data_IF_281462138683
#
_entry.id   IF_281462138683
#
_cell.length_a   1.000
_cell.length_b   1.000
_cell.length_c   1.000
_cell.angle_alpha   90.00
_cell.angle_beta   90.00
_cell.angle_gamma   90.00
#
_symmetry.space_group_name_H-M   'P 1'
#
loop_
_entity.id
_entity.type
_entity.pdbx_description
1 polymer ?
#
# COMPACT_ATOMS: atom_id res chain seq x y z
N UNK A 1 -11.88 -48.95 15.42
CA UNK A 1 -11.40 -47.70 14.32
C UNK A 1 -12.09 -47.70 12.73
N UNK A 2 -11.71 -49.33 12.72
CA UNK A 2 -12.58 -49.55 11.02
C UNK A 2 -13.90 -49.61 11.06
N UNK A 3 -14.70 -50.03 11.71
CA UNK A 3 -16.26 -50.03 12.19
C UNK A 3 -16.84 -48.71 12.29
N UNK A 4 -16.10 -47.37 13.16
CA UNK A 4 -16.63 -46.23 13.25
C UNK A 4 -16.59 -45.14 11.75
N UNK A 5 -15.67 -45.69 10.93
CA UNK A 5 -15.46 -45.25 9.85
C UNK A 5 -16.75 -45.87 8.28
N UNK A 6 -17.00 -46.84 9.03
CA UNK A 6 -17.94 -47.59 7.92
C UNK A 6 -19.49 -47.03 8.36
N UNK A 7 -19.60 -46.80 9.66
CA UNK A 7 -21.13 -46.41 9.79
C UNK A 7 -21.12 -44.99 9.73
N UNK A 8 -20.49 -43.84 9.84
CA UNK A 8 -20.53 -42.79 9.34
C UNK A 8 -20.15 -42.65 7.49
N UNK A 9 -19.58 -43.32 6.96
CA UNK A 9 -19.69 -43.71 5.52
C UNK A 9 -21.23 -44.04 4.90
N UNK A 10 -22.14 -45.10 6.05
CA UNK A 10 -23.50 -45.60 5.65
C UNK A 10 -23.90 -44.43 6.01
N UNK A 11 -23.79 -43.36 7.12
CA UNK A 11 -24.70 -41.87 7.83
C UNK A 11 -25.27 -41.09 6.49
N UNK A 12 -23.59 -40.90 5.61
CA UNK A 12 -23.71 -39.91 4.53
C UNK A 12 -23.98 -40.40 3.55
N UNK A 13 -23.89 -41.67 3.37
CA UNK A 13 -24.94 -42.26 2.23
C UNK A 13 -26.25 -42.09 2.33
N UNK A 14 -26.82 -42.16 3.43
CA UNK A 14 -28.42 -42.23 3.96
C UNK A 14 -28.82 -40.19 3.66
N UNK A 15 -27.86 -39.74 4.12
CA UNK A 15 -28.40 -38.00 3.89
C UNK A 15 -27.89 -37.66 2.51
N UNK A 16 -26.62 -38.16 1.97
CA UNK A 16 -26.97 -38.24 0.40
C UNK A 16 -28.03 -38.68 -0.74
N UNK A 17 -29.28 -39.55 0.01
CA UNK A 17 -30.11 -40.09 -0.40
C UNK A 17 -31.27 -39.26 -0.64
N UNK A 18 -31.23 -38.28 0.55
CA UNK A 18 -32.26 -37.28 0.96
C UNK A 18 -31.84 -36.06 0.13
N UNK A 19 -30.85 -35.69 -0.24
CA UNK A 19 -29.93 -34.05 -0.63
C UNK A 19 -30.68 -33.80 -2.14
N UNK A 20 -31.32 -34.95 -3.07
CA UNK A 20 -32.25 -34.94 -4.19
C UNK A 20 -33.98 -34.50 -3.61
N UNK A 21 -34.32 -35.51 -2.90
CA UNK A 21 -35.76 -35.23 -1.85
C UNK A 21 -35.29 -33.70 -1.87
N UNK A 22 -34.69 -33.71 -0.64
CA UNK A 22 -34.98 -32.21 -0.22
C UNK A 22 -35.21 -31.05 -0.99
N UNK A 23 -33.78 -31.08 -1.93
CA UNK A 23 -33.46 -29.93 -3.22
C UNK A 23 -35.01 -29.77 -3.88
N UNK A 24 -35.55 -30.90 -4.32
CA UNK A 24 -37.15 -31.26 -5.30
C UNK A 24 -38.10 -30.34 -4.25
N UNK A 25 -37.70 -30.55 -2.70
CA UNK A 25 -38.52 -29.91 -2.41
C UNK A 25 -38.53 -28.16 -1.62
N UNK A 26 -37.40 -28.00 -1.79
CA UNK A 26 -36.65 -26.60 -1.63
C UNK A 26 -37.12 -25.78 -3.29
N UNK A 27 -37.05 -26.64 -4.64
CA UNK A 27 -37.42 -26.01 -5.37
C UNK A 27 -38.72 -25.61 -5.44
N UNK A 28 -39.29 -26.28 -5.12
CA UNK A 28 -40.66 -26.88 -5.06
C UNK A 28 -41.65 -25.36 -4.07
N UNK A 29 -41.15 -25.30 -3.12
CA UNK A 29 -41.37 -24.48 -2.11
C UNK A 29 -40.57 -22.76 -2.61
N UNK A 30 -39.89 -22.70 -3.63
CA UNK A 30 -39.27 -21.60 -4.16
C UNK A 30 -40.52 -20.65 -4.98
N UNK A 31 -40.09 -19.18 -4.36
CA UNK A 31 -41.10 -18.45 -5.27
C UNK A 31 -40.53 -18.11 -6.96
N UNK A 32 -41.74 -17.93 -7.59
CA UNK A 32 -41.85 -17.43 -9.25
C UNK A 32 -41.18 -16.91 -9.10
N UNK A 33 -40.90 -15.48 -8.47
CA UNK A 33 -40.95 -14.35 -8.18
C UNK A 33 -39.32 -13.92 -9.10
N UNK A 34 -38.93 -13.21 -9.91
CA UNK A 34 -37.46 -12.71 -10.16
C UNK A 34 -36.48 -12.22 -9.05
N UNK A 35 -35.94 -12.89 -9.51
CA UNK A 35 -34.64 -12.78 -8.27
C UNK A 35 -34.47 -10.85 -8.23
N UNK A 36 -34.45 -10.05 -7.03
CA UNK A 36 -34.07 -8.96 -6.85
C UNK A 36 -32.50 -8.67 -7.44
N UNK A 37 -32.90 -7.25 -8.21
CA UNK A 37 -31.57 -7.31 -9.51
C UNK A 37 -30.53 -6.20 -8.81
N UNK A 38 -30.93 -5.93 -7.03
CA UNK A 38 -30.50 -5.21 -6.37
C UNK A 38 -30.55 -5.43 -4.65
N UNK A 39 -29.48 -5.65 -3.98
CA UNK A 39 -29.12 -6.26 -2.37
C UNK A 39 -28.88 -4.99 -1.77
N UNK A 40 -29.72 -4.45 -0.87
CA UNK A 40 -29.15 -3.57 -0.06
C UNK A 40 -27.63 -3.44 0.72
N UNK A 41 -27.72 -5.15 1.18
CA UNK A 41 -26.10 -5.63 1.49
C UNK A 41 -25.11 -5.75 0.17
N UNK A 42 -25.37 -5.65 -1.34
CA UNK A 42 -24.23 -5.19 -1.91
C UNK A 42 -24.33 -3.69 -1.95
N UNK A 43 -24.95 -3.03 -2.16
CA UNK A 43 -24.90 -1.50 -2.51
C UNK A 43 -24.62 -1.39 -0.58
N UNK A 44 -24.51 -1.70 0.10
CA UNK A 44 -23.45 -1.29 1.73
C UNK A 44 -22.35 -1.59 1.63
N UNK A 45 -21.99 -3.19 0.90
CA UNK A 45 -20.56 -3.01 0.47
C UNK A 45 -19.84 -2.38 -0.43
N UNK A 46 -20.57 -2.26 -1.19
CA UNK A 46 -19.77 -1.11 -2.49
C UNK A 46 -19.74 0.18 -1.49
N UNK A 47 -20.50 0.37 -0.90
CA UNK A 47 -20.26 2.08 -0.29
C UNK A 47 -18.98 1.52 0.51
N UNK A 48 -18.75 0.94 1.17
CA UNK A 48 -18.08 0.99 2.29
C UNK A 48 -16.56 0.34 1.51
N UNK A 49 -16.43 -0.54 0.36
CA UNK A 49 -15.37 -0.84 -0.46
C UNK A 49 -15.69 -0.81 -1.68
N UNK A 50 -15.54 0.26 -2.08
CA UNK A 50 -15.34 1.16 -3.56
C UNK A 50 -15.01 0.63 -4.53
N UNK A 51 -13.63 0.12 -4.23
CA UNK A 51 -12.53 -0.93 -5.48
C UNK A 51 -11.99 0.37 -5.75
N UNK A 52 -12.40 1.20 -6.46
CA UNK A 52 -11.69 2.26 -7.47
C UNK A 52 -12.94 3.49 -7.09
N UNK A 53 -12.06 4.87 -7.23
CA UNK A 53 -13.14 5.87 -6.64
C UNK A 53 -12.59 7.20 -7.72
N UNK A 54 -13.51 7.89 -8.37
CA UNK A 54 -13.47 9.37 -9.19
C UNK A 54 -13.03 10.09 -7.84
N UNK A 55 -11.84 10.91 -8.47
CA UNK A 55 -11.52 11.96 -7.47
C UNK A 55 -10.81 12.96 -8.44
N UNK A 56 -11.30 14.13 -7.68
CA UNK A 56 -10.49 15.84 -8.24
C UNK A 56 -9.93 15.97 -7.74
N UNK A 57 -8.83 16.79 -8.04
CA UNK A 57 -8.18 17.62 -7.19
C UNK A 57 -8.84 19.22 -7.36
N UNK A 58 -8.62 19.05 -5.42
CA UNK A 58 -9.10 20.97 -5.43
C UNK A 58 -8.24 21.53 -4.63
N UNK A 59 -7.26 21.14 -4.04
CA UNK A 59 -6.30 21.96 -3.53
C UNK A 59 -4.77 21.66 -4.05
N UNK A 60 -3.56 22.02 -4.39
CA UNK A 60 -2.10 21.82 -4.63
C UNK A 60 -1.41 22.97 -3.47
N UNK A 61 -0.50 22.20 -2.50
CA UNK A 61 0.80 23.51 -1.34
C UNK A 61 1.83 22.74 -1.59
N UNK A 62 2.31 23.55 -2.05
CA UNK A 62 4.43 23.35 -2.14
C UNK A 62 4.59 22.84 -0.50
N UNK A 63 4.84 22.25 -0.33
CA UNK A 63 5.71 21.59 0.93
C UNK A 63 6.93 21.76 1.13
N UNK A 64 8.05 21.42 0.31
CA UNK A 64 8.92 22.01 -0.19
C UNK A 64 9.62 21.79 -1.62
N UNK A 65 10.81 22.03 -1.79
CA UNK A 65 11.19 21.88 -3.06
C UNK A 65 11.02 21.10 -4.11
N UNK A 66 10.59 19.78 -2.99
CA UNK A 66 10.77 18.45 -3.98
C UNK A 66 9.61 18.10 -4.21
N UNK A 67 8.62 18.06 -2.99
CA UNK A 67 7.11 17.76 -2.30
C UNK A 67 6.18 19.26 -2.51
N UNK A 68 4.67 18.28 -2.92
CA UNK A 68 3.72 18.90 -3.05
C UNK A 68 2.54 17.99 -2.12
N UNK A 69 1.66 18.71 -1.44
CA UNK A 69 0.27 18.17 -1.10
C UNK A 69 -0.42 18.15 -2.23
N UNK A 70 -0.96 17.49 -2.47
CA UNK A 70 -2.55 17.45 -3.57
C UNK A 70 -4.01 16.87 -2.86
N UNK A 71 -4.81 18.19 -2.41
CA UNK A 71 -5.64 17.56 -2.12
C UNK A 71 -6.95 17.52 -2.34
N UNK A 72 -7.75 16.32 -2.40
CA UNK A 72 -8.87 15.66 -3.39
C UNK A 72 -9.71 15.64 -2.75
N UNK A 73 -11.26 15.57 -3.45
CA UNK A 73 -12.46 15.11 -3.31
C UNK A 73 -12.88 14.02 -3.84
N UNK A 74 -13.80 13.11 -3.66
CA UNK A 74 -14.07 12.39 -4.62
C UNK A 74 -15.31 12.66 -5.25
N UNK A 75 -16.09 12.40 -6.39
CA UNK A 75 -16.91 12.88 -7.39
C UNK A 75 -17.93 12.14 -7.46
N UNK A 76 -17.49 10.66 -7.48
CA UNK A 76 -18.30 9.34 -7.55
C UNK A 76 -19.65 9.29 -5.93
N UNK A 77 -19.17 9.88 -5.40
CA UNK A 77 -20.03 9.76 -3.99
C UNK A 77 -19.28 11.19 -2.93
N UNK A 78 -20.33 11.21 -1.65
CA UNK A 78 -20.40 12.73 -0.62
C UNK A 78 -19.19 12.28 0.31
N UNK A 79 -18.55 11.23 0.07
CA UNK A 79 -17.58 10.55 1.20
C UNK A 79 -16.66 9.82 0.83
N UNK A 80 -15.06 9.71 0.92
CA UNK A 80 -14.26 8.87 0.99
C UNK A 80 -14.93 7.35 2.03
N UNK A 81 -14.45 6.18 1.97
CA UNK A 81 -14.98 5.45 2.72
C UNK A 81 -13.62 5.72 4.31
N UNK A 82 -14.14 5.15 5.23
CA UNK A 82 -13.15 4.91 6.20
C UNK A 82 -12.38 4.08 5.94
N UNK A 83 -10.88 4.98 6.48
CA UNK A 83 -9.72 4.22 6.50
C UNK A 83 -9.59 4.13 7.82
N UNK A 84 -8.03 3.56 8.00
CA UNK A 84 -7.21 3.46 9.86
C UNK A 84 -6.35 4.15 8.81
N UNK A 85 -5.73 5.31 9.97
CA UNK A 85 -4.35 6.17 10.23
C UNK A 85 -3.43 5.67 9.80
N UNK A 86 -2.30 5.89 8.52
CA UNK A 86 -1.28 4.74 7.81
C UNK A 86 -1.29 4.18 6.88
N UNK A 87 -2.25 3.88 6.40
CA UNK A 87 -2.98 3.05 4.85
C UNK A 87 -2.60 4.34 3.83
N UNK A 88 -2.81 3.50 2.78
CA UNK A 88 -1.90 4.50 1.67
C UNK A 88 -3.10 3.95 0.78
N UNK A 89 -3.73 4.82 -0.46
CA UNK A 89 -4.06 4.68 -1.97
C UNK A 89 -3.41 4.43 -3.25
N UNK A 90 -3.66 4.04 -4.09
CA UNK A 90 -3.69 3.88 -5.32
C UNK A 90 -4.05 5.03 -6.12
N UNK A 91 -3.35 5.90 -7.00
CA UNK A 91 -3.78 6.68 -7.52
C UNK A 91 -3.17 6.53 -8.88
N UNK A 92 -4.25 6.78 -9.99
CA UNK A 92 -4.20 6.21 -11.39
C UNK A 92 -4.58 7.37 -11.88
N UNK A 93 -3.69 7.61 -13.05
CA UNK A 93 -4.06 8.47 -14.16
C UNK A 93 -3.16 8.24 -15.17
N UNK A 94 -3.45 9.05 -16.56
CA UNK A 94 -2.71 9.15 -18.04
C UNK A 94 -2.01 9.74 -18.05
N UNK A 95 -0.52 9.67 -18.44
CA UNK A 95 0.62 10.87 -18.58
C UNK A 95 0.83 10.05 -19.83
N UNK A 96 1.36 11.55 -20.68
CA UNK A 96 1.86 10.76 -22.15
C UNK A 96 1.15 9.45 -22.72
N UNK A 97 -0.05 9.21 -22.85
CA UNK A 97 -0.49 8.16 -23.59
C UNK A 97 -0.55 6.73 -22.60
N UNK A 98 -0.02 6.46 -21.36
CA UNK A 98 0.19 5.96 -20.45
C UNK A 98 -0.72 5.85 -19.27
N UNK A 99 -1.26 4.33 -18.90
CA UNK A 99 -1.93 4.93 -17.41
C UNK A 99 -1.12 4.16 -16.85
N UNK A 100 -1.12 5.00 -15.71
CA UNK A 100 0.28 5.06 -14.73
C UNK A 100 -0.39 4.81 -13.85
N UNK A 101 -0.20 4.01 -12.23
CA UNK A 101 -1.15 4.12 -11.28
C UNK A 101 0.59 4.11 -10.10
N UNK A 102 0.39 4.76 -9.07
CA UNK A 102 1.59 4.64 -7.92
C UNK A 102 0.39 4.56 -6.76
N UNK A 103 1.16 3.68 -5.57
CA UNK A 103 0.66 3.86 -4.05
C UNK A 103 1.45 5.75 -3.34
N UNK A 104 0.54 5.56 -2.54
CA UNK A 104 0.96 7.07 -1.90
C UNK A 104 -0.08 6.87 -0.21
N UNK A 105 1.13 6.98 0.78
CA UNK A 105 0.55 6.57 1.89
C UNK A 105 -0.42 8.14 2.21
N UNK A 106 -1.51 7.66 2.66
CA UNK A 106 -3.01 8.98 3.17
C UNK A 106 -2.16 9.80 4.51
N UNK A 107 -2.49 11.26 4.70
CA UNK A 107 -1.63 12.04 4.81
C UNK A 107 -2.78 12.91 5.44
N UNK A 108 -4.19 12.86 5.21
CA UNK A 108 -5.12 13.73 5.95
C UNK A 108 -5.73 12.45 7.49
N UNK A 109 -6.49 13.00 8.13
CA UNK A 109 -6.82 11.77 8.55
C UNK A 109 -7.90 11.14 8.74
N UNK A 110 -8.85 9.86 9.05
CA UNK A 110 -9.73 9.17 8.48
C UNK A 110 -11.17 9.84 9.23
N UNK A 111 -11.07 11.23 10.07
CA UNK A 111 -12.38 11.70 10.26
C UNK A 111 -12.22 12.80 8.61
N UNK A 112 -11.48 13.44 8.54
CA UNK A 112 -11.32 14.49 7.37
C UNK A 112 -11.58 14.12 6.19
N UNK A 113 -11.80 12.34 5.76
CA UNK A 113 -12.21 11.60 5.34
C UNK A 113 -13.75 11.60 4.51
N UNK A 114 -14.33 11.70 6.03
CA UNK A 114 -15.82 10.99 6.03
C UNK A 114 -16.01 12.69 5.50
N UNK A 115 -15.53 13.93 5.44
CA UNK A 115 -16.17 15.23 5.02
C UNK A 115 -15.37 15.25 3.52
N UNK A 116 -15.62 14.26 2.84
CA UNK A 116 -14.88 13.96 1.26
C UNK A 116 -13.72 15.19 0.74
N UNK A 117 -12.62 14.91 2.31
CA UNK A 117 -11.03 15.32 1.89
C UNK A 117 -10.51 14.39 2.21
N UNK A 118 -9.22 14.20 1.29
CA UNK A 118 -8.06 13.32 1.17
C UNK A 118 -7.00 13.94 0.76
N UNK A 119 -6.26 13.51 1.34
CA UNK A 119 -4.48 14.57 1.36
C UNK A 119 -3.83 13.56 0.94
N UNK A 120 -2.95 13.70 0.11
CA UNK A 120 -1.67 12.61 -0.43
C UNK A 120 -0.34 13.78 -0.50
N UNK A 121 0.50 13.46 0.52
CA UNK A 121 2.07 14.28 0.28
C UNK A 121 2.72 13.46 -0.60
N UNK A 122 3.30 14.01 -2.17
CA UNK A 122 3.78 13.67 -3.39
C UNK A 122 5.24 14.44 -3.51
N UNK A 123 6.09 13.74 -2.78
CA UNK A 123 7.99 13.46 -3.44
C UNK A 123 7.94 13.49 -4.75
N UNK A 124 8.40 14.21 -5.17
CA UNK A 124 9.31 14.43 -6.85
C UNK A 124 10.13 13.18 -7.20
N UNK A 125 10.01 12.14 -7.04
CA UNK A 125 10.74 10.88 -7.45
C UNK A 125 10.98 9.86 -8.03
N UNK A 126 10.04 10.41 -9.28
CA UNK A 126 9.84 9.28 -10.86
C UNK A 126 9.01 9.85 -11.84
N UNK A 127 8.53 9.66 -12.99
CA UNK A 127 7.77 9.57 -13.98
C UNK A 127 6.37 9.97 -13.40
N UNK A 128 5.54 9.40 -12.19
CA UNK A 128 4.40 10.25 -12.41
C UNK A 128 4.23 11.14 -11.42
N UNK A 129 5.14 11.17 -9.96
CA UNK A 129 5.04 11.86 -8.83
C UNK A 129 5.85 13.03 -9.91
N UNK A 130 6.41 12.96 -10.80
CA UNK A 130 6.95 14.43 -11.49
C UNK A 130 5.99 14.70 -12.29
N UNK A 131 5.15 14.32 -12.64
CA UNK A 131 3.91 14.84 -13.34
C UNK A 131 2.69 15.25 -12.11
N UNK A 132 2.56 14.77 -11.01
CA UNK A 132 1.99 15.03 -10.14
C UNK A 132 2.46 16.44 -9.70
N UNK A 133 3.51 16.45 -9.47
CA UNK A 133 4.40 18.13 -9.06
C UNK A 133 4.70 19.06 -9.69
N UNK A 134 4.58 18.72 -10.95
CA UNK A 134 4.95 20.04 -12.52
C UNK A 134 3.37 20.21 -13.09
N UNK A 135 2.72 19.12 -14.04
CA UNK A 135 1.25 19.32 -14.32
C UNK A 135 0.43 19.57 -14.08
N UNK A 136 -0.03 18.95 -12.84
CA UNK A 136 -1.33 18.75 -12.39
C UNK A 136 -2.05 20.24 -11.72
N UNK A 137 -3.55 20.54 -11.88
CA UNK A 137 -3.90 21.67 -11.82
C UNK A 137 -5.27 21.16 -10.91
N UNK A 138 -5.68 22.15 -10.11
CA UNK A 138 -7.19 22.14 -9.56
C UNK A 138 -8.09 21.88 -10.64
N UNK A 139 -9.12 20.97 -10.17
CA UNK A 139 -10.16 20.30 -11.11
C UNK A 139 -9.78 19.35 -12.23
N UNK A 140 -8.16 18.65 -11.25
CA UNK A 140 -7.74 17.59 -12.54
C UNK A 140 -8.50 15.71 -11.73
N UNK A 141 -8.40 15.51 -12.79
CA UNK A 141 -9.10 14.13 -11.94
C UNK A 141 -8.49 12.61 -12.29
N UNK A 142 -8.68 12.24 -11.62
CA UNK A 142 -8.16 10.74 -11.27
C UNK A 142 -8.96 9.30 -10.85
N UNK A 143 -8.40 8.33 -11.17
CA UNK A 143 -8.70 7.29 -10.49
C UNK A 143 -8.09 6.85 -9.10
N UNK A 144 -8.85 6.55 -8.25
CA UNK A 144 -8.08 6.26 -7.01
C UNK A 144 -9.05 5.02 -6.20
N UNK A 145 -7.70 4.12 -5.64
CA UNK A 145 -8.22 3.05 -5.16
C UNK A 145 -9.15 3.37 -3.93
N UNK A 146 -9.54 2.01 -3.27
CA UNK A 146 -9.46 2.02 -1.98
C UNK A 146 -8.23 2.54 -0.92
N UNK A 147 -8.58 2.79 0.50
CA UNK A 147 -7.52 2.68 1.02
C UNK A 147 -7.08 1.25 1.56
N UNK A 148 -6.02 0.99 1.65
CA UNK A 148 -5.11 -0.26 2.09
C UNK A 148 -3.85 -0.04 2.51
N UNK A 149 -3.56 -1.52 3.08
CA UNK A 149 -2.51 -1.33 3.78
C UNK A 149 -2.31 -2.01 5.02
N UNK A 150 -1.28 -2.54 5.94
CA UNK A 150 -0.81 -3.09 7.27
C UNK A 150 -0.33 -2.25 7.71
N UNK A 151 -0.07 -0.88 7.27
CA UNK A 151 0.72 0.43 8.37
C UNK A 151 -0.04 1.11 8.85
N UNK A 152 -0.92 0.50 9.97
CA UNK A 152 -1.75 0.70 10.81
C UNK A 152 -1.39 0.79 12.29
N UNK A 153 -1.78 1.26 13.19
CA UNK A 153 -1.57 0.80 14.57
C UNK A 153 -3.03 -0.26 15.21
N UNK A 154 -2.33 -1.58 15.57
CA UNK A 154 -3.50 -2.22 16.04
C UNK A 154 -3.47 -2.84 17.65
N UNK A 155 -4.39 -2.56 18.19
CA UNK A 155 -4.15 -2.64 19.69
C UNK A 155 -4.24 -4.28 20.18
N UNK A 156 -4.77 -4.93 19.81
CA UNK A 156 -4.04 -6.69 19.61
C UNK A 156 -2.99 -7.10 19.45
N UNK A 157 -2.39 -6.35 18.68
CA UNK A 157 -0.97 -6.63 18.25
C UNK A 157 0.26 -5.88 18.38
N UNK A 158 -0.18 -4.45 18.78
CA UNK A 158 0.85 -2.96 18.73
C UNK A 158 0.99 -2.93 20.42
N UNK A 159 1.76 -2.64 21.24
CA UNK A 159 1.94 -1.98 22.29
C UNK A 159 1.40 -0.52 22.16
N UNK A 160 0.81 0.34 23.29
CA UNK A 160 0.26 1.29 23.61
C UNK A 160 1.59 2.34 23.21
N UNK A 161 2.77 1.93 23.26
CA UNK A 161 3.14 3.15 22.20
C UNK A 161 4.36 2.97 21.45
N UNK A 162 3.84 3.67 20.92
CA UNK A 162 4.63 3.73 19.10
C UNK A 162 5.64 4.44 18.89
N UNK A 163 6.79 4.39 18.46
CA UNK A 163 7.89 4.68 17.92
C UNK A 163 7.92 5.01 16.19
N UNK A 164 7.56 6.23 15.96
CA UNK A 164 7.56 6.25 14.27
C UNK A 164 9.18 7.05 14.12
N UNK A 165 9.57 6.08 13.03
CA UNK A 165 11.17 6.69 12.20
C UNK A 165 10.83 7.30 10.83
N UNK A 166 10.60 8.38 10.45
CA UNK A 166 9.88 9.13 9.25
C UNK A 166 11.69 9.23 8.42
N UNK A 167 11.79 9.03 7.13
CA UNK A 167 12.22 9.99 6.25
C UNK A 167 11.88 10.13 5.30
N UNK A 168 12.33 11.87 4.61
CA UNK A 168 11.64 12.88 3.87
C UNK A 168 10.11 12.46 3.68
N UNK A 169 9.87 12.04 2.60
CA UNK A 169 8.06 11.99 2.47
C UNK A 169 7.38 10.66 2.98
N UNK A 170 8.16 9.63 3.62
CA UNK A 170 7.59 9.06 4.72
C UNK A 170 7.42 9.28 5.83
N UNK A 171 7.05 10.75 5.96
CA UNK A 171 6.12 11.78 7.16
C UNK A 171 4.88 11.77 6.90
N UNK A 172 4.27 10.86 5.81
CA UNK A 172 2.98 11.09 5.69
C UNK A 172 2.01 9.91 6.18
N UNK A 173 2.39 9.23 6.50
CA UNK A 173 1.53 8.23 7.17
C UNK A 173 1.30 8.69 8.73
N UNK A 174 2.93 9.01 9.13
CA UNK A 174 2.96 9.44 10.46
C UNK A 174 1.65 10.83 10.88
N UNK A 175 2.08 11.66 9.79
CA UNK A 175 1.19 12.71 10.39
C UNK A 175 -0.45 12.33 9.90
N UNK A 176 -1.12 11.53 9.54
CA UNK A 176 -2.43 10.74 9.49
C UNK A 176 -2.31 10.37 10.42
N UNK A 177 -1.38 9.73 11.49
CA UNK A 177 -1.29 9.04 12.30
C UNK A 177 -1.33 9.99 13.78
N UNK A 178 -0.80 10.56 13.75
CA UNK A 178 -1.08 12.04 14.94
C UNK A 178 -2.43 12.82 14.54
N UNK A 179 -2.77 13.23 13.51
CA UNK A 179 -3.88 14.00 13.41
C UNK A 179 -5.35 13.16 14.06
N UNK A 180 -5.28 11.47 13.72
CA UNK A 180 -6.35 10.72 14.23
C UNK A 180 -6.28 10.76 15.54
N UNK A 181 -5.10 10.47 16.39
CA UNK A 181 -5.15 10.69 17.73
C UNK A 181 -5.35 11.87 18.20
N UNK A 182 -5.15 12.96 17.65
CA UNK A 182 -5.78 14.25 18.23
C UNK A 182 -7.16 14.13 18.69
N UNK A 183 -7.74 13.72 17.17
CA UNK A 183 -9.19 13.74 17.26
C UNK A 183 -10.12 12.30 18.18
N UNK A 184 -9.10 11.92 18.82
CA UNK A 184 -9.00 11.09 19.95
C UNK A 184 -9.70 9.86 19.54
N UNK A 185 -9.57 9.21 17.98
CA UNK A 185 -9.80 7.88 17.28
C UNK A 185 -8.94 6.99 17.44
N UNK A 186 -7.42 7.08 17.95
CA UNK A 186 -6.81 6.37 18.51
C UNK A 186 -5.97 6.68 19.52
N UNK A 187 -5.52 5.18 20.53
CA UNK A 187 -4.94 5.88 22.27
C UNK A 187 -3.95 5.45 22.62
N UNK A 188 -3.00 5.02 21.53
CA UNK A 188 -1.28 4.89 21.43
C UNK A 188 -0.75 6.07 22.05
N UNK A 189 0.35 6.08 22.31
CA UNK A 189 1.26 7.36 23.12
C UNK A 189 2.32 7.30 21.32
N UNK A 190 2.78 8.17 20.98
CA UNK A 190 3.29 8.20 19.80
C UNK A 190 4.77 9.21 19.95
N UNK A 191 5.90 8.40 19.78
CA UNK A 191 7.41 9.56 19.49
C UNK A 191 7.52 9.25 18.18
N UNK A 192 7.80 10.49 17.49
CA UNK A 192 7.86 10.06 15.89
C UNK A 192 9.56 10.95 16.14
N UNK A 193 10.42 10.39 15.90
CA UNK A 193 11.43 10.51 14.75
C UNK A 193 12.14 10.69 13.72
N UNK A 194 12.10 12.09 12.88
CA UNK A 194 11.51 12.39 11.35
C UNK A 194 12.93 12.97 10.96
N UNK A 195 13.64 12.48 10.27
CA UNK A 195 14.67 12.41 9.85
C UNK A 195 14.55 13.39 8.40
N UNK A 196 15.70 14.29 7.72
CA UNK A 196 16.04 15.04 6.98
C UNK A 196 17.68 15.49 6.64
N UNK A 197 17.85 15.98 5.59
CA UNK A 197 18.93 16.33 5.27
C UNK A 197 19.34 17.67 6.18
N UNK A 198 18.32 18.93 5.68
CA UNK A 198 18.16 20.08 6.86
C UNK A 198 16.72 20.59 7.20
N UNK A 199 16.34 21.77 7.78
CA UNK A 199 15.15 22.11 8.38
C UNK A 199 14.16 22.26 6.90
N UNK A 200 14.76 22.96 6.01
CA UNK A 200 13.96 23.22 4.29
C UNK A 200 12.96 21.88 3.75
N UNK A 201 13.88 21.05 4.19
CA UNK A 201 13.45 19.55 3.85
C UNK A 201 12.23 18.87 4.71
N UNK A 202 12.14 19.41 5.68
CA UNK A 202 11.15 18.50 7.12
C UNK A 202 9.35 19.30 6.55
N UNK A 203 9.15 18.61 5.64
CA UNK A 203 7.93 18.51 5.17
C UNK A 203 6.91 18.62 6.41
N UNK A 204 5.96 19.35 6.26
CA UNK A 204 4.76 19.51 7.12
C UNK A 204 5.14 19.96 8.83
N UNK A 205 6.13 20.34 8.98
CA UNK A 205 6.84 20.85 10.09
C UNK A 205 5.87 21.71 10.97
N UNK A 206 5.70 22.46 10.91
CA UNK A 206 5.01 23.23 11.39
C UNK A 206 3.32 22.64 11.49
N UNK A 207 2.63 21.91 10.96
CA UNK A 207 1.52 21.22 11.46
C UNK A 207 2.08 20.03 12.46
N UNK A 208 2.94 19.16 11.96
CA UNK A 208 3.74 18.01 13.50
C UNK A 208 4.03 19.46 14.56
N UNK A 209 4.54 20.11 14.79
CA UNK A 209 4.82 21.78 15.94
C UNK A 209 3.44 21.73 16.45
N UNK A 210 2.12 22.09 15.90
CA UNK A 210 1.15 22.33 16.10
C UNK A 210 0.68 21.10 16.77
N UNK A 211 0.67 20.49 16.09
CA UNK A 211 0.03 18.63 16.71
C UNK A 211 0.92 18.36 18.26
N UNK A 212 1.98 18.26 18.26
CA UNK A 212 3.02 18.08 19.18
C UNK A 212 2.54 19.30 20.70
N UNK A 213 2.52 20.42 20.17
CA UNK A 213 1.67 21.55 21.49
C UNK A 213 0.57 21.02 21.88
N UNK A 214 -0.19 20.93 21.00
CA UNK A 214 -1.56 19.57 21.32
C UNK A 214 -1.30 17.93 22.02
N UNK A 215 -0.55 18.04 22.39
CA UNK A 215 0.33 16.45 22.92
C UNK A 215 -0.26 15.41 22.16
N UNK A 216 -0.71 15.32 21.07
CA UNK A 216 -0.79 14.39 19.59
C UNK A 216 0.73 13.67 19.94
N UNK A 217 1.50 14.01 19.28
CA UNK A 217 2.87 13.17 19.59
C UNK A 217 4.04 13.95 19.47
N UNK A 218 5.01 13.23 19.97
CA UNK A 218 6.26 14.22 20.42
C UNK A 218 7.48 13.66 19.90
N UNK A 219 7.63 14.99 19.16
CA UNK A 219 8.47 14.59 17.73
C UNK A 219 10.08 15.13 18.11
N UNK A 220 10.37 14.62 17.06
CA UNK A 220 12.19 14.67 17.28
C UNK A 220 13.39 14.72 16.09
N UNK A 221 13.14 15.88 15.68
CA UNK A 221 13.65 16.21 14.20
C UNK A 221 15.25 16.02 14.53
N UNK A 222 15.74 14.94 13.45
CA UNK A 222 17.07 14.38 12.93
C UNK A 222 17.58 14.78 11.83
N UNK A 223 19.30 16.27 11.86
CA UNK A 223 19.25 16.30 10.70
C UNK A 223 20.44 15.96 10.11
N UNK A 224 20.71 16.13 9.25
CA UNK A 224 22.02 15.00 9.17
C UNK A 224 22.87 15.67 8.39
N UNK A 225 22.83 17.07 7.48
CA UNK A 225 23.62 17.75 6.72
C UNK A 225 23.67 18.85 7.62
N UNK A 226 22.61 19.33 8.37
CA UNK A 226 23.04 21.12 9.33
C UNK A 226 22.98 20.89 10.91
N UNK A 227 23.64 21.04 11.53
CA UNK A 227 23.86 21.38 12.85
C UNK A 227 22.82 22.46 13.60
N UNK A 228 21.66 22.28 13.86
CA UNK A 228 21.02 23.50 14.72
C UNK A 228 20.46 23.29 16.20
N UNK A 229 20.75 24.44 16.97
CA UNK A 229 20.04 24.31 18.14
C UNK A 229 18.65 23.58 18.41
N UNK A 230 18.10 23.26 19.24
CA UNK A 230 16.95 22.59 19.15
C UNK A 230 16.55 21.12 18.44
N UNK A 231 17.45 20.71 17.18
CA UNK A 231 17.52 19.21 16.81
C UNK A 231 18.77 18.72 16.62
N UNK A 232 18.58 17.52 16.47
CA UNK A 232 19.68 16.47 16.86
C UNK A 232 20.38 16.07 15.51
N UNK A 233 21.64 15.70 15.49
CA UNK A 233 22.40 15.91 14.20
C UNK A 233 22.74 14.32 14.11
N UNK A 234 22.74 14.26 12.63
CA UNK A 234 23.04 12.93 11.88
C UNK A 234 21.96 11.71 12.10
N UNK A 235 22.06 10.67 12.38
CA UNK A 235 20.67 9.57 11.51
C UNK A 235 20.34 9.03 13.05
N UNK A 236 18.86 8.45 12.86
CA UNK A 236 18.22 8.04 13.98
C UNK A 236 18.92 6.48 14.45
N UNK A 237 19.60 6.39 15.27
CA UNK A 237 20.11 5.49 15.70
C UNK A 237 19.68 5.01 17.40
N UNK A 238 20.18 3.51 17.51
CA UNK A 238 19.25 3.09 18.84
C UNK A 238 19.94 4.07 20.11
N UNK A 239 20.81 4.26 20.32
CA UNK A 239 21.81 5.24 20.83
C UNK A 239 20.70 6.42 21.24
N UNK A 240 20.62 6.74 20.20
CA UNK A 240 19.47 7.87 20.26
C UNK A 240 17.81 7.75 20.67
N UNK A 241 17.53 6.85 19.97
CA UNK A 241 16.35 6.46 20.71
C UNK A 241 15.97 6.05 21.81
N UNK A 242 17.25 5.51 22.56
CA UNK A 242 17.05 5.16 23.87
C UNK A 242 17.36 6.28 24.77
N UNK A 243 17.56 7.87 24.24
CA UNK A 243 17.33 8.57 25.20
C UNK A 243 15.51 9.27 25.27
N UNK A 244 14.88 8.90 24.71
CA UNK A 244 13.38 9.15 24.46
C UNK A 244 12.60 7.96 25.43
N UNK A 245 12.93 6.93 24.81
CA UNK A 245 11.81 5.78 25.28
C UNK A 245 12.65 4.44 25.27
N UNK A 246 12.23 3.35 26.26
CA UNK A 246 12.73 1.93 26.50
C UNK A 246 11.83 1.20 25.07
N UNK A 247 13.12 0.84 24.20
CA UNK A 247 12.85 0.34 23.04
C UNK A 247 12.76 -1.29 23.04
N UNK A 248 12.81 -1.56 24.42
CA UNK A 248 11.76 -2.68 24.58
C UNK A 248 10.85 -2.85 24.51
N UNK A 249 9.83 -1.51 25.07
CA UNK A 249 8.72 -1.68 25.51
C UNK A 249 7.97 -1.01 24.59
N UNK A 250 7.89 -0.83 23.28
CA UNK A 250 7.35 -0.45 22.27
C UNK A 250 7.57 -0.84 20.83
N UNK A 251 6.61 -0.14 19.97
CA UNK A 251 5.92 -0.91 18.71
C UNK A 251 6.97 -0.06 17.51
N UNK A 252 7.55 -0.36 16.91
CA UNK A 252 7.96 0.65 15.88
C UNK A 252 7.40 0.77 14.67
N UNK A 253 7.08 1.53 14.01
CA UNK A 253 7.52 2.20 12.67
C UNK A 253 7.88 2.57 11.98
N UNK A 254 8.16 2.20 10.36
CA UNK A 254 9.34 3.06 9.95
C UNK A 254 8.19 3.07 8.02
N UNK A 255 8.77 4.65 7.98
CA UNK A 255 8.17 5.03 6.55
C UNK A 255 9.20 5.79 6.11
N UNK A 256 10.21 5.47 5.18
CA UNK A 256 11.02 6.18 4.22
C UNK A 256 11.81 5.45 3.08
N UNK A 257 13.12 5.80 3.12
CA UNK A 257 14.08 5.72 1.75
C UNK A 257 14.62 3.88 2.45
N UNK A 258 14.71 3.31 1.15
CA UNK A 258 15.45 1.70 1.33
C UNK A 258 16.53 1.89 2.22
N UNK A 259 17.48 2.48 2.21
CA UNK A 259 19.06 3.09 3.17
C UNK A 259 18.39 2.78 4.80
N UNK A 260 17.14 4.03 4.65
CA UNK A 260 16.94 4.07 6.08
C UNK A 260 16.22 2.64 6.85
N UNK A 261 15.53 2.23 6.15
CA UNK A 261 15.18 0.75 6.20
C UNK A 261 16.20 -0.20 6.67
N UNK A 262 17.31 -0.13 6.02
CA UNK A 262 18.50 -0.90 6.27
C UNK A 262 19.29 -0.60 7.62
N UNK A 263 19.96 0.74 7.78
CA UNK A 263 20.28 1.36 8.74
C UNK A 263 19.63 0.87 10.04
N UNK A 264 18.29 1.58 10.30
CA UNK A 264 17.45 1.06 11.30
C UNK A 264 17.52 -0.08 11.63
N UNK A 265 17.21 -1.28 11.18
CA UNK A 265 17.04 -2.59 11.28
C UNK A 265 18.44 -2.96 11.81
N UNK A 266 19.67 -2.46 11.03
CA UNK A 266 21.13 -2.72 11.62
C UNK A 266 20.89 -2.32 13.21
N UNK A 267 20.86 -1.04 13.39
CA UNK A 267 20.30 -0.65 14.86
C UNK A 267 19.52 -1.15 15.78
N UNK A 268 18.57 -1.55 15.41
CA UNK A 268 17.54 -2.20 16.41
C UNK A 268 17.74 -3.69 16.33
N UNK A 269 18.87 -4.60 15.67
CA UNK A 269 19.20 -6.22 15.69
C UNK A 269 19.69 -6.35 16.94
N UNK A 270 20.47 -5.60 17.47
CA UNK A 270 21.19 -6.17 18.80
C UNK A 270 20.04 -6.18 19.86
N UNK A 271 19.15 -5.48 20.03
CA UNK A 271 17.63 -5.61 20.73
C UNK A 271 17.06 -6.89 20.97
N UNK A 272 17.11 -7.98 19.50
CA UNK A 272 16.18 -8.96 19.70
C UNK A 272 15.10 -9.17 19.46
N UNK A 273 14.67 -8.26 19.10
CA UNK A 273 12.95 -7.53 18.85
C UNK A 273 12.03 -8.49 18.09
N UNK A 274 10.64 -9.00 18.46
CA UNK A 274 10.07 -9.89 17.54
C UNK A 274 10.03 -8.97 16.30
N UNK A 275 9.59 -10.03 15.16
CA UNK A 275 9.28 -9.41 13.79
C UNK A 275 8.32 -8.64 14.16
N UNK A 276 6.90 -9.13 14.48
CA UNK A 276 5.66 -8.47 14.69
C UNK A 276 5.61 -7.05 15.77
N UNK A 277 6.67 -6.44 16.15
CA UNK A 277 7.44 -5.31 16.73
C UNK A 277 7.96 -3.91 16.33
N UNK A 278 8.14 -4.75 15.07
CA UNK A 278 9.07 -3.86 13.74
C UNK A 278 8.04 -3.88 12.52
N UNK A 279 7.21 -2.40 12.07
CA UNK A 279 6.09 -2.25 11.49
C UNK A 279 7.53 -1.69 9.87
N UNK A 280 7.07 -1.59 8.87
CA UNK A 280 7.61 -1.23 7.56
C UNK A 280 6.63 -0.74 6.80
N UNK A 281 6.44 0.68 5.94
CA UNK A 281 5.80 0.61 5.12
C UNK A 281 6.11 0.20 4.03
N UNK A 282 5.58 -0.35 3.35
CA UNK A 282 5.30 -0.81 1.78
C UNK A 282 6.45 0.21 0.74
N UNK A 283 7.83 -0.05 0.45
CA UNK A 283 7.96 1.04 -0.73
C UNK A 283 7.70 0.37 -1.73
N UNK A 284 7.57 1.25 -3.15
CA UNK A 284 7.40 0.71 -4.29
C UNK A 284 8.52 0.01 -5.05
N UNK A 285 8.68 -0.88 -5.96
CA UNK A 285 9.46 -1.41 -6.82
C UNK A 285 9.75 -0.55 -7.76
N UNK A 286 10.79 0.19 -8.27
CA UNK A 286 11.17 0.51 -9.69
C UNK A 286 11.95 0.36 -10.29
N UNK A 287 13.02 0.63 -11.63
CA UNK A 287 13.67 0.38 -12.09
C UNK A 287 14.94 0.03 -10.98
N UNK A 288 16.16 -0.96 -11.55
CA UNK A 288 16.78 -1.51 -10.69
C UNK A 288 18.48 -0.83 -11.95
N UNK A 289 19.84 -0.51 -11.05
CA UNK A 289 20.63 -0.09 -11.58
C UNK A 289 21.15 -1.34 -12.52
N UNK A 290 20.98 -1.24 -13.74
CA UNK A 290 21.72 -2.53 -14.51
C UNK A 290 22.54 -1.93 -15.60
N UNK A 291 23.91 -2.01 -15.53
CA UNK A 291 24.84 -1.46 -16.76
C UNK A 291 24.52 -2.03 -18.16
N UNK A 292 24.07 -1.08 -18.95
CA UNK A 292 23.79 -1.50 -20.23
C UNK A 292 22.12 -2.47 -20.54
N UNK A 293 21.29 -2.37 -19.74
CA UNK A 293 20.19 -3.11 -19.68
C UNK A 293 19.73 -4.00 -20.71
N UNK A 294 19.81 -5.41 -20.94
CA UNK A 294 19.34 -6.22 -22.27
C UNK A 294 17.55 -5.83 -22.23
N UNK A 295 17.07 -5.79 -23.67
CA UNK A 295 15.57 -5.99 -23.90
C UNK A 295 15.35 -7.67 -24.12
N UNK A 296 14.31 -7.91 -23.73
CA UNK A 296 13.32 -8.76 -24.28
C UNK A 296 12.23 -9.11 -24.74
N UNK A 297 11.53 -10.03 -25.10
CA UNK A 297 10.19 -9.90 -25.25
C UNK A 297 9.59 -10.80 -24.48
N UNK A 298 8.64 -9.85 -23.95
CA UNK A 298 7.50 -10.37 -23.04
C UNK A 298 6.44 -10.65 -23.84
N UNK A 299 5.36 -11.78 -24.23
CA UNK A 299 4.27 -11.66 -24.25
C UNK A 299 2.75 -11.98 -22.92
N UNK A 300 2.09 -10.90 -23.04
CA UNK A 300 1.10 -10.96 -22.38
C UNK A 300 0.05 -11.19 -22.60
N UNK A 301 -0.95 -12.62 -22.15
CA UNK A 301 -2.44 -12.55 -21.80
C UNK A 301 -3.04 -11.82 -21.20
N UNK A 302 -3.91 -11.70 -21.71
CA UNK A 302 -5.98 -11.49 -20.59
C UNK A 302 -6.50 -11.75 -21.52
N UNK A 303 -7.29 -12.35 -21.07
CA UNK A 303 -8.11 -13.05 -21.86
C UNK A 303 -8.20 -13.70 -23.13
N UNK A 304 -8.55 -13.15 -24.35
CA UNK A 304 -8.20 -13.36 -25.79
C UNK A 304 -7.74 -12.56 -26.48
N UNK A 305 -6.96 -11.68 -25.67
CA UNK A 305 -5.98 -10.63 -26.51
C UNK A 305 -4.67 -11.02 -26.13
N UNK A 306 -3.66 -10.80 -27.11
CA UNK A 306 -2.04 -10.85 -26.77
C UNK A 306 -1.41 -9.96 -27.44
N UNK A 307 -0.63 -9.30 -26.53
CA UNK A 307 0.45 -8.50 -26.71
C UNK A 307 1.75 -9.08 -26.46
N UNK A 308 2.47 -8.38 -27.83
CA UNK A 308 4.27 -9.00 -27.68
C UNK A 308 5.09 -7.32 -27.41
N UNK A 309 5.77 -7.05 -26.50
CA UNK A 309 5.83 -5.62 -26.19
C UNK A 309 7.34 -6.07 -25.78
N UNK A 310 8.07 -5.41 -25.51
CA UNK A 310 9.66 -5.16 -25.03
C UNK A 310 9.71 -4.71 -23.60
N UNK A 311 10.12 -5.62 -22.46
CA UNK A 311 10.81 -5.58 -21.89
C UNK A 311 11.76 -5.48 -20.78
N UNK A 312 12.58 -4.51 -20.41
CA UNK A 312 13.67 -4.64 -20.22
C UNK A 312 14.35 -5.22 -18.89
N UNK A 313 15.77 -5.57 -19.08
CA UNK A 313 16.43 -6.59 -17.93
C UNK A 313 16.09 -5.54 -16.77
N UNK A 314 16.11 -3.91 -16.67
CA UNK A 314 16.21 -3.05 -15.65
C UNK A 314 14.51 -3.02 -15.19
N UNK A 315 13.89 -2.85 -15.52
CA UNK A 315 12.25 -2.85 -15.28
C UNK A 315 11.32 -3.94 -14.88
N UNK A 316 10.62 -3.21 -14.19
CA UNK A 316 9.46 -4.55 -13.67
C UNK A 316 8.90 -5.13 -14.78
N UNK A 317 8.07 -6.10 -14.93
CA UNK A 317 7.18 -6.38 -16.09
C UNK A 317 6.21 -5.53 -15.85
N UNK A 318 5.70 -5.45 -14.92
CA UNK A 318 4.78 -4.24 -14.52
C UNK A 318 4.83 -2.85 -15.02
N UNK A 319 5.68 -2.45 -15.42
CA UNK A 319 6.41 -1.19 -15.51
C UNK A 319 6.35 -1.19 -17.16
N UNK A 320 6.76 -2.61 -18.06
CA UNK A 320 7.25 -3.16 -19.30
C UNK A 320 5.51 -3.03 -19.45
N UNK A 321 4.79 -3.25 -18.66
CA UNK A 321 3.03 -3.38 -19.51
C UNK A 321 2.56 -1.71 -19.40
N UNK A 322 2.51 -1.32 -18.16
CA UNK A 322 2.71 0.03 -18.44
C UNK A 322 2.67 1.24 -19.42
N UNK A 323 3.76 0.85 -19.21
CA UNK A 323 4.18 1.88 -20.86
C UNK A 323 4.36 1.12 -22.15
N UNK A 324 3.80 0.05 -22.25
CA UNK A 324 3.01 -0.28 -23.29
C UNK A 324 1.39 0.19 -23.72
N UNK A 325 0.99 0.65 -22.60
CA UNK A 325 -1.02 0.62 -22.72
C UNK A 325 -1.49 -0.41 -21.61
N UNK A 326 -0.77 -1.25 -21.05
CA UNK A 326 -1.59 -3.07 -21.27
C UNK A 326 -2.05 -2.63 -20.10
N UNK A 327 -3.30 -2.81 -19.56
CA UNK A 327 -4.18 -2.66 -18.02
C UNK A 327 -4.18 -3.85 -17.55
N UNK A 328 -3.08 -3.58 -16.29
CA UNK A 328 -2.58 -4.91 -15.60
C UNK A 328 -3.65 -4.14 -13.71
N UNK A 329 -3.75 -5.34 -13.43
CA UNK A 329 -4.12 -5.16 -12.19
C UNK A 329 -3.12 -5.08 -11.33
N UNK A 330 -3.10 -3.74 -10.49
CA UNK A 330 -1.99 -3.35 -9.61
C UNK A 330 -2.18 -2.33 -8.26
N UNK A 331 -1.88 -2.41 -6.97
CA UNK A 331 -2.01 -1.66 -5.87
C UNK A 331 -0.70 -1.61 -5.16
N UNK A 332 -0.18 -2.15 -4.05
CA UNK A 332 1.09 -1.82 -3.47
C UNK A 332 2.71 -1.57 -4.06
N UNK A 333 2.40 -2.21 -5.27
CA UNK A 333 3.63 -2.07 -6.23
C UNK A 333 5.15 -2.61 -5.99
N UNK A 334 4.70 -3.27 -4.50
CA UNK A 334 5.74 -3.56 -3.77
C UNK A 334 5.73 -5.25 -3.37
N UNK A 335 5.27 -6.31 -3.98
CA UNK A 335 5.26 -7.68 -3.99
C UNK A 335 4.61 -8.07 -2.79
N UNK A 336 3.66 -7.37 -1.64
CA UNK A 336 3.34 -8.02 -0.69
C UNK A 336 1.87 -8.25 -0.34
N UNK A 337 0.97 -7.40 -1.59
CA UNK A 337 -0.32 -7.26 -1.59
C UNK A 337 -1.22 -8.46 -2.28
N UNK A 338 -0.52 -9.04 -3.34
CA UNK A 338 -0.93 -10.39 -4.49
C UNK A 338 -1.87 -9.47 -5.26
N UNK A 339 -2.34 -8.40 -5.50
CA UNK A 339 -3.13 -7.77 -6.21
C UNK A 339 -2.88 -7.61 -8.09
N UNK A 340 -1.30 -7.78 -7.97
CA UNK A 340 -1.04 -8.25 -9.95
C UNK A 340 -0.97 -9.33 -10.17
N UNK A 341 -1.27 -10.45 -9.26
CA UNK A 341 -0.92 -12.23 -9.52
C UNK A 341 -1.08 -12.44 -10.66
N UNK A 342 -0.21 -12.89 -10.83
CA UNK A 342 -0.33 -13.41 -12.83
C UNK A 342 0.21 -15.10 -12.61
N UNK A 343 -0.23 -15.68 -13.49
CA UNK A 343 0.66 -16.88 -14.12
C UNK A 343 1.45 -16.91 -15.04
N UNK A 344 2.52 -17.51 -14.68
CA UNK A 344 3.80 -17.38 -15.22
C UNK A 344 3.97 -18.94 -16.26
N UNK A 345 3.94 -18.62 -17.56
CA UNK A 345 3.94 -19.50 -18.52
C UNK A 345 5.31 -20.01 -18.84
N UNK A 346 6.00 -19.35 -18.70
CA UNK A 346 7.42 -19.65 -19.37
C UNK A 346 8.59 -17.95 -19.40
N UNK A 347 9.59 -18.40 -19.73
CA UNK A 347 11.23 -18.02 -19.64
C UNK A 347 11.30 -17.28 -18.49
N UNK A 348 12.73 -17.05 -18.23
CA UNK A 348 13.36 -16.54 -16.79
C UNK A 348 13.46 -15.39 -16.39
N UNK A 349 13.32 -15.37 -15.22
CA UNK A 349 13.17 -13.66 -14.22
C UNK A 349 13.96 -14.23 -13.09
N UNK A 350 13.97 -12.62 -12.40
CA UNK A 350 14.09 -12.52 -10.84
C UNK A 350 13.37 -12.07 -10.42
N UNK A 351 13.65 -11.80 -8.78
CA UNK A 351 12.47 -11.00 -7.69
C UNK A 351 12.93 -10.25 -7.29
N UNK A 352 12.71 -8.81 -6.79
CA UNK A 352 13.32 -7.89 -6.27
C UNK A 352 13.84 -8.18 -5.01
N UNK A 353 14.86 -8.10 -4.57
CA UNK A 353 15.81 -8.89 -3.54
C UNK A 353 14.38 -8.38 -1.98
N UNK A 354 14.82 -9.44 -1.04
CA UNK A 354 13.40 -9.18 0.06
C UNK A 354 11.89 -8.99 -0.40
N UNK A 355 11.59 -8.88 -1.49
CA UNK A 355 10.29 -8.20 -2.15
C UNK A 355 9.30 -9.29 -2.51
N UNK A 356 10.00 -10.72 -2.57
CA UNK A 356 9.33 -11.98 -2.89
C UNK A 356 7.82 -12.27 -1.79
N UNK A 357 6.71 -11.47 -1.99
CA UNK A 357 5.40 -11.87 -0.98
C UNK A 357 4.49 -12.93 -1.96
N UNK A 358 5.42 -13.55 -2.70
CA UNK A 358 4.35 -14.74 -3.19
C UNK A 358 4.51 -16.15 -1.89
N UNK A 359 2.82 -16.20 -1.79
CA UNK A 359 2.82 -17.66 -0.84
C UNK A 359 3.10 -18.82 -1.46
N UNK A 360 3.34 -19.85 -0.51
CA UNK A 360 4.06 -21.36 -1.14
C UNK A 360 3.31 -21.59 -2.06
N UNK A 361 2.12 -21.87 -2.16
CA UNK A 361 1.26 -21.79 -3.23
C UNK A 361 1.31 -21.01 -4.35
N UNK A 362 1.67 -20.17 -4.34
CA UNK A 362 2.07 -19.25 -5.70
C UNK A 362 3.42 -19.51 -6.33
N UNK A 363 4.06 -19.92 -5.47
CA UNK A 363 5.33 -20.58 -5.95
C UNK A 363 5.35 -21.97 -6.64
N UNK A 364 4.40 -22.56 -6.14
CA UNK A 364 3.86 -24.12 -6.28
C UNK A 364 3.49 -23.86 -7.74
N UNK A 365 2.27 -23.01 -7.86
CA UNK A 365 1.33 -23.33 -9.01
C UNK A 365 2.12 -22.37 -10.10
N UNK A 366 3.34 -22.02 -9.92
CA UNK A 366 3.74 -21.19 -10.84
C UNK A 366 3.23 -19.55 -11.47
N UNK A 367 3.11 -18.87 -10.00
CA UNK A 367 2.37 -17.82 -10.16
C UNK A 367 3.71 -16.51 -9.82
N UNK A 368 3.82 -15.47 -10.56
CA UNK A 368 4.60 -14.10 -9.90
C UNK A 368 3.89 -13.06 -9.45
N UNK A 369 4.44 -11.97 -8.82
CA UNK A 369 3.79 -10.98 -8.84
C UNK A 369 4.89 -9.61 -10.06
N UNK A 370 4.06 -9.11 -11.11
CA UNK A 370 4.48 -8.75 -11.95
C UNK A 370 5.39 -7.26 -11.81
N UNK A 371 4.91 -6.53 -10.10
CA UNK A 371 5.47 -4.85 -10.09
C UNK A 371 6.87 -5.47 -9.49
N UNK A 372 7.39 -6.84 -8.77
CA UNK A 372 8.56 -6.83 -8.48
C UNK A 372 9.64 -8.12 -9.22
N UNK A 373 8.86 -8.44 -10.49
CA UNK A 373 9.32 -9.36 -10.97
C UNK A 373 10.34 -8.92 -12.11
N UNK A 374 11.54 -8.90 -12.60
CA UNK A 374 12.30 -8.51 -13.84
C UNK A 374 13.31 -9.57 -14.66
N UNK A 375 12.60 -9.66 -15.83
CA UNK A 375 12.94 -10.48 -17.38
C UNK A 375 14.34 -10.85 -17.04
N UNK A 376 14.52 -12.09 -17.43
CA UNK A 376 15.85 -12.20 -17.85
C UNK A 376 16.08 -13.21 -18.77
N UNK A 377 14.99 -13.46 -19.74
CA UNK A 377 15.21 -14.01 -20.76
C UNK A 377 14.03 -13.27 -21.75
N UNK A 378 13.40 -13.86 -22.86
CA UNK A 378 12.06 -13.92 -23.44
C UNK A 378 10.80 -14.60 -22.24
N UNK A 379 9.46 -13.69 -22.09
CA UNK A 379 8.87 -14.74 -20.90
C UNK A 379 7.31 -14.38 -21.75
N UNK A 380 6.89 -15.52 -20.78
CA UNK A 380 4.89 -15.38 -21.57
C UNK A 380 4.63 -15.49 -19.94
N UNK A 381 3.27 -14.72 -20.16
CA UNK A 381 2.41 -14.37 -18.91
C UNK A 381 1.31 -14.45 -19.17
N UNK A 382 -0.16 -14.77 -18.07
CA UNK A 382 -1.44 -14.63 -18.39
C UNK A 382 -1.61 -13.61 -17.17
N UNK A 383 -2.20 -12.74 -17.12
CA UNK A 383 -2.44 -11.60 -16.65
C UNK A 383 -4.20 -11.27 -16.19
N UNK A 384 -4.46 -11.17 -15.53
CA UNK A 384 -5.89 -10.81 -15.04
C UNK A 384 -6.71 -9.77 -15.28
N UNK A 385 -7.86 -9.94 -16.18
CA UNK A 385 -8.44 -8.06 -16.14
C UNK A 385 -8.20 -7.40 -15.06
N UNK A 386 -7.68 -6.46 -16.01
CA UNK A 386 -8.29 -4.66 -14.59
C UNK A 386 -9.70 -5.09 -14.47
N UNK A 387 -10.49 -4.77 -13.31
CA UNK A 387 -11.43 -4.37 -13.18
C UNK A 387 -12.03 -2.99 -13.51
#
# INVERSE_FOLDING_TARGET
MKFQKQIFGFMDMLRFKQLVPNRRKALAAGSDAPLPTRYRVNDQAKALHPGRMQVEVTALRPLTDRMTELTFRRTDADAFPFFRAGQYVSLQGTVEGSVVSRPYSISSSPREALENKLTLGVENAGFFSGYLNREVKVGDRFLMTEPAGEFHYETLRDKPRIVGIAGGSGITPFLSMAKSRKEGDESYEMLLFYGARDEAHLAYKAELDALAAEGAVKVVYVLSDQKKEGYEHGFVTAELMARYADLRDVTFFLCGPAAMYAFVQKELAPLGLPVKAVHKDATCCGNRAVENPRTFTLTVHIRDKVWTIPAREDETLLTAMERAGIPAPNKCRAGGCGYCHSKWLGGDFTVAEGRDGRRLADRKFGFIHPCVTYPQSDMEIDVPPAE
#
